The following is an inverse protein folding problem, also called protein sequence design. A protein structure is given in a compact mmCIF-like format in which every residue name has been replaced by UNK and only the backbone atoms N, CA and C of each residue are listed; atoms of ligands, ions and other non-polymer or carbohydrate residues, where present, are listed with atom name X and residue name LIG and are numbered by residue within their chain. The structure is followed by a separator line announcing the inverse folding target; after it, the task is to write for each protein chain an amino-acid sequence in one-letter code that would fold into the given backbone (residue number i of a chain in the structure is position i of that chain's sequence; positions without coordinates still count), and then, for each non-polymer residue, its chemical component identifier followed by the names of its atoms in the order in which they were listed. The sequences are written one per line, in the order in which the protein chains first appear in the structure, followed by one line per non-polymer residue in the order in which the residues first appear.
data_IF_980032073374
#
_entry.id   IF_980032073374
#
_cell.length_a   1.000
_cell.length_b   1.000
_cell.length_c   1.000
_cell.angle_alpha   90.00
_cell.angle_beta   90.00
_cell.angle_gamma   90.00
#
_symmetry.space_group_name_H-M   'P 1'
#
loop_
_entity.id
_entity.type
_entity.pdbx_description
1 polymer ?
#
# COMPACT_ATOMS: atom_id res chain seq x y z
N UNK A 1 -13.27 -20.81 14.89
CA UNK A 1 -12.27 -21.47 13.43
C UNK A 1 -12.19 -20.16 12.84
N UNK A 2 -13.62 -19.93 12.34
CA UNK A 2 -13.88 -19.12 10.94
C UNK A 2 -12.32 -17.75 10.66
N UNK A 3 -12.76 -17.01 11.97
CA UNK A 3 -11.29 -15.57 12.27
C UNK A 3 -9.73 -16.29 11.78
N UNK A 4 -9.42 -17.70 12.04
CA UNK A 4 -8.61 -17.55 11.81
C UNK A 4 -7.72 -18.08 10.35
N UNK A 5 -9.04 -18.98 9.99
CA UNK A 5 -8.86 -18.90 8.70
C UNK A 5 -8.74 -17.97 7.86
N UNK A 6 -9.58 -17.05 7.96
CA UNK A 6 -10.06 -15.77 6.94
C UNK A 6 -8.68 -14.96 7.43
N UNK A 7 -8.00 -14.45 8.47
CA UNK A 7 -7.10 -14.14 8.60
C UNK A 7 -5.57 -14.64 7.81
N UNK A 8 -5.91 -16.16 7.80
CA UNK A 8 -4.61 -16.56 7.14
C UNK A 8 -4.72 -16.46 5.70
N UNK A 9 -6.02 -16.20 5.26
CA UNK A 9 -6.41 -16.49 3.71
C UNK A 9 -6.12 -14.76 3.01
N UNK A 10 -6.87 -13.74 4.16
CA UNK A 10 -5.95 -12.43 4.07
C UNK A 10 -4.20 -12.11 3.88
N UNK A 11 -3.59 -12.72 4.57
CA UNK A 11 -2.26 -12.72 4.59
C UNK A 11 -1.33 -13.34 3.23
N UNK A 12 -2.08 -14.68 3.45
CA UNK A 12 -1.28 -15.20 2.00
C UNK A 12 -1.82 -14.09 0.78
N UNK A 13 -3.38 -13.59 0.35
CA UNK A 13 -3.56 -13.36 -0.80
C UNK A 13 -2.72 -11.34 -0.72
N UNK A 14 -2.82 -10.85 0.41
CA UNK A 14 -2.17 -9.67 0.55
C UNK A 14 -0.50 -9.79 0.48
N UNK A 15 0.19 -10.68 1.29
CA UNK A 15 1.67 -10.96 1.07
C UNK A 15 1.90 -11.41 -0.39
N UNK A 16 1.34 -11.76 -0.87
CA UNK A 16 1.45 -12.71 -2.29
C UNK A 16 0.95 -11.91 -3.32
N UNK A 17 0.12 -10.88 -2.62
CA UNK A 17 0.58 -9.19 -4.25
C UNK A 17 1.48 -8.19 -3.99
N UNK A 18 2.05 -7.68 -2.29
CA UNK A 18 3.19 -7.40 -2.39
C UNK A 18 3.71 -7.90 -2.82
N UNK A 19 4.28 -9.33 -2.84
CA UNK A 19 5.11 -10.01 -3.70
C UNK A 19 5.21 -10.05 -5.25
N UNK A 20 3.68 -10.09 -5.95
CA UNK A 20 3.53 -9.66 -7.06
C UNK A 20 4.10 -8.28 -7.47
N UNK A 21 3.49 -7.52 -6.51
CA UNK A 21 3.94 -6.33 -7.03
C UNK A 21 5.37 -5.63 -6.72
N UNK A 22 6.20 -6.11 -6.09
CA UNK A 22 7.74 -6.19 -6.16
C UNK A 22 8.25 -6.91 -6.76
N UNK A 23 7.95 -8.03 -7.01
CA UNK A 23 8.30 -8.57 -8.23
C UNK A 23 8.30 -7.86 -9.82
N UNK A 24 7.34 -7.50 -10.17
CA UNK A 24 6.90 -6.98 -11.29
C UNK A 24 7.73 -5.22 -11.72
N UNK A 25 7.65 -4.56 -10.65
CA UNK A 25 9.25 -3.34 -10.37
C UNK A 25 10.22 -4.10 -10.52
N UNK A 26 10.49 -5.19 -10.51
CA UNK A 26 12.00 -5.59 -10.71
C UNK A 26 11.94 -5.54 -11.96
N UNK A 27 11.19 -6.47 -12.74
CA UNK A 27 11.35 -6.91 -14.01
C UNK A 27 10.92 -5.67 -15.20
N UNK A 28 9.82 -4.17 -13.97
CA UNK A 28 9.70 -3.92 -15.34
C UNK A 28 10.07 -2.60 -15.19
N UNK A 29 11.19 -2.27 -14.16
CA UNK A 29 12.10 -1.11 -13.84
C UNK A 29 11.27 -0.10 -14.32
N UNK A 30 12.27 -0.35 -15.76
CA UNK A 30 12.66 0.88 -16.82
C UNK A 30 11.01 1.42 -17.15
N UNK A 31 10.17 0.82 -17.56
CA UNK A 31 8.76 1.50 -17.21
C UNK A 31 7.99 1.82 -16.47
N UNK A 32 8.33 1.38 -14.90
CA UNK A 32 7.48 2.15 -13.80
C UNK A 32 8.51 3.43 -13.49
N UNK A 33 10.03 3.66 -13.60
CA UNK A 33 10.34 4.36 -13.27
C UNK A 33 10.04 5.45 -14.64
N UNK A 34 9.84 5.49 -15.85
CA UNK A 34 9.25 6.31 -16.82
C UNK A 34 7.63 6.72 -16.50
N UNK A 35 7.29 5.38 -15.93
CA UNK A 35 5.72 5.86 -15.75
C UNK A 35 5.57 6.94 -14.58
N UNK A 36 6.02 6.88 -13.68
CA UNK A 36 6.53 7.47 -11.94
C UNK A 36 6.97 8.97 -12.75
N UNK A 37 8.05 9.21 -13.50
CA UNK A 37 8.35 10.29 -13.52
C UNK A 37 7.64 11.25 -14.53
N UNK A 38 6.64 10.32 -15.75
CA UNK A 38 5.47 11.28 -16.38
C UNK A 38 4.95 11.64 -15.39
N UNK A 39 4.81 10.79 -14.60
CA UNK A 39 3.23 10.84 -13.30
C UNK A 39 3.96 12.69 -12.22
N UNK A 40 4.93 12.52 -12.23
CA UNK A 40 5.68 13.56 -11.29
C UNK A 40 5.55 15.01 -12.46
N UNK A 41 5.81 14.47 -13.60
CA UNK A 41 5.75 15.98 -15.01
C UNK A 41 4.21 16.71 -14.99
N UNK A 42 3.58 15.68 -15.04
CA UNK A 42 2.28 15.89 -15.39
C UNK A 42 1.64 16.70 -14.10
N UNK A 43 2.01 16.29 -12.44
CA UNK A 43 1.32 16.91 -11.47
C UNK A 43 2.11 18.24 -11.29
N UNK A 44 3.54 18.27 -11.63
CA UNK A 44 4.20 19.19 -11.48
C UNK A 44 3.54 20.72 -12.37
N UNK A 45 3.29 20.32 -13.54
CA UNK A 45 2.82 21.72 -14.22
C UNK A 45 1.40 21.75 -14.08
N UNK A 46 0.67 20.98 -13.04
CA UNK A 46 -0.64 21.35 -12.51
C UNK A 46 -0.56 22.07 -11.34
N UNK A 47 0.53 21.93 -10.82
CA UNK A 47 0.81 23.22 -9.31
C UNK A 47 1.74 23.78 -9.12
N UNK A 48 1.80 25.20 -8.49
CA UNK A 48 2.20 26.49 -9.11
C UNK A 48 3.17 26.66 -7.35
N UNK A 49 4.10 26.77 -6.55
CA UNK A 49 4.43 27.02 -5.51
C UNK A 49 4.75 25.76 -4.88
N UNK A 50 4.39 25.59 -3.38
CA UNK A 50 4.65 25.18 -2.88
C UNK A 50 4.99 23.43 -2.78
N UNK A 51 4.04 23.09 -3.99
CA UNK A 51 4.14 21.84 -4.55
C UNK A 51 5.20 21.57 -5.09
N UNK A 52 5.52 22.76 -6.34
CA UNK A 52 7.02 22.29 -7.25
C UNK A 52 7.93 22.03 -6.31
N UNK A 53 8.46 22.48 -5.44
CA UNK A 53 9.63 21.91 -4.16
C UNK A 53 9.61 20.95 -4.47
N UNK A 54 8.35 20.11 -3.38
CA UNK A 54 8.19 18.87 -3.04
C UNK A 54 8.54 18.13 -4.65
N UNK A 55 7.94 18.33 -5.87
CA UNK A 55 7.82 17.10 -7.02
C UNK A 55 9.25 17.48 -7.40
N UNK A 56 9.89 18.17 -7.51
CA UNK A 56 11.63 18.57 -7.84
C UNK A 56 12.46 18.08 -6.89
N UNK A 57 12.00 17.85 -5.29
CA UNK A 57 12.59 16.95 -4.41
C UNK A 57 12.20 15.47 -4.83
N UNK A 58 11.32 14.86 -4.91
CA UNK A 58 10.77 13.66 -5.16
C UNK A 58 11.48 12.90 -6.21
N UNK A 59 11.57 13.78 -7.56
CA UNK A 59 11.82 13.34 -8.67
C UNK A 59 13.48 12.84 -8.35
N UNK A 60 14.17 13.97 -7.76
CA UNK A 60 15.65 14.04 -7.11
C UNK A 60 16.10 12.67 -6.56
N UNK A 61 15.06 12.16 -5.80
CA UNK A 61 14.85 10.88 -4.70
C UNK A 61 14.52 9.55 -5.93
N UNK A 62 13.32 9.51 -6.80
CA UNK A 62 12.94 8.53 -7.20
C UNK A 62 13.35 7.40 -7.52
N UNK A 63 14.80 7.17 -7.89
CA UNK A 63 15.53 6.03 -7.79
C UNK A 63 15.70 5.29 -6.44
N UNK A 64 15.92 6.01 -5.08
CA UNK A 64 15.97 5.87 -4.07
C UNK A 64 14.38 5.26 -3.69
N UNK A 65 13.58 6.15 -3.63
CA UNK A 65 12.40 5.86 -3.14
C UNK A 65 11.99 4.30 -3.86
N UNK A 66 11.86 4.41 -5.27
CA UNK A 66 11.58 2.94 -6.17
C UNK A 66 12.24 1.56 -5.21
N UNK A 67 13.40 1.95 -5.04
CA UNK A 67 14.42 1.02 -4.14
C UNK A 67 13.65 0.68 -2.37
N UNK A 68 13.33 1.45 -2.15
CA UNK A 68 12.59 1.28 -0.91
C UNK A 68 11.21 0.92 -1.21
N UNK A 69 10.57 1.04 -1.90
CA UNK A 69 9.05 0.73 -2.37
C UNK A 69 9.78 -0.62 -2.79
N UNK A 70 10.54 -1.43 -3.44
CA UNK A 70 10.65 -2.74 -3.85
C UNK A 70 11.09 -3.21 -2.41
N UNK A 71 12.05 -2.97 -1.76
CA UNK A 71 12.38 -3.41 -0.05
C UNK A 71 11.13 -3.84 0.26
N UNK A 72 10.39 -2.64 0.58
CA UNK A 72 8.73 -3.11 1.54
C UNK A 72 8.03 -3.87 0.57
N UNK A 73 8.28 -3.85 -0.66
CA UNK A 73 6.75 -5.03 -1.42
C UNK A 73 7.43 -6.58 -0.97
N UNK A 74 8.36 -6.18 -1.26
CA UNK A 74 9.37 -8.04 -0.88
C UNK A 74 9.47 -8.63 0.40
N UNK A 75 10.32 -7.67 1.42
CA UNK A 75 10.14 -8.25 2.56
C UNK A 75 8.67 -8.32 3.20
N UNK A 76 7.68 -7.40 3.14
CA UNK A 76 6.90 -6.83 4.03
C UNK A 76 6.16 -8.21 3.57
N UNK A 77 5.65 -8.55 2.34
CA UNK A 77 4.75 -9.73 1.53
C UNK A 77 5.15 -10.84 2.09
N UNK A 78 6.98 -11.13 2.13
CA UNK A 78 6.97 -12.44 3.06
C UNK A 78 6.45 -12.53 4.24
N UNK A 79 6.79 -11.10 4.90
CA UNK A 79 6.47 -11.14 6.80
C UNK A 79 4.94 -11.47 6.58
N UNK A 80 4.60 -10.99 6.27
CA UNK A 80 3.24 -10.63 5.98
C UNK A 80 2.29 -11.99 6.07
N UNK A 81 2.74 -12.73 5.19
CA UNK A 81 2.56 -14.26 4.70
C UNK A 81 3.20 -15.24 5.94
N UNK A 82 4.05 -15.09 6.84
CA UNK A 82 4.77 -15.49 7.40
C UNK A 82 4.05 -15.62 8.58
N UNK A 83 3.42 -14.60 8.60
CA UNK A 83 2.41 -14.04 9.72
C UNK A 83 3.45 -13.29 11.28
N UNK A 84 4.55 -12.76 10.86
CA UNK A 84 5.29 -12.17 11.61
C UNK A 84 5.37 -11.13 11.54
N UNK A 85 5.12 -10.17 12.81
CA UNK A 85 4.93 -8.64 13.25
C UNK A 85 3.89 -8.32 12.04
N UNK A 86 2.97 -9.02 12.00
CA UNK A 86 1.75 -9.10 11.43
C UNK A 86 0.94 -7.45 11.51
N UNK A 87 0.81 -7.18 12.67
CA UNK A 87 0.20 -5.64 12.98
C UNK A 87 0.87 -4.93 12.56
N UNK A 88 2.49 -4.81 12.47
CA UNK A 88 3.26 -3.59 12.55
C UNK A 88 3.09 -2.92 10.60
N UNK A 89 3.71 -4.61 10.26
CA UNK A 89 3.60 -4.72 8.87
C UNK A 89 2.24 -4.35 8.12
N UNK A 90 1.17 -4.76 8.90
CA UNK A 90 -0.06 -4.28 7.69
C UNK A 90 -0.50 -3.09 8.38
N UNK A 91 0.21 -2.29 9.44
CA UNK A 91 -0.27 -0.60 9.55
C UNK A 91 0.79 0.01 8.26
N UNK A 92 1.91 -0.19 8.30
CA UNK A 92 3.27 0.59 7.45
C UNK A 92 2.81 0.15 5.88
N UNK A 93 2.20 -1.14 5.59
CA UNK A 93 1.65 -0.94 4.00
C UNK A 93 0.18 -0.75 4.09
N UNK A 94 -0.73 -0.16 4.92
CA UNK A 94 -1.74 0.71 4.71
C UNK A 94 -1.21 2.01 4.91
N UNK A 95 -0.80 2.45 5.39
CA UNK A 95 -0.02 4.01 5.04
C UNK A 95 0.39 4.24 3.69
N UNK A 96 1.33 2.99 3.43
CA UNK A 96 2.22 3.12 2.30
C UNK A 96 1.52 3.22 1.03
N UNK A 97 0.21 2.32 0.96
CA UNK A 97 -0.89 1.79 0.01
C UNK A 97 -2.03 3.81 0.01
N UNK A 98 -2.03 4.18 1.26
CA UNK A 98 -2.84 5.54 0.92
C UNK A 98 -2.17 6.44 0.29
N UNK A 99 -0.83 6.22 0.78
CA UNK A 99 -0.09 7.42 0.11
C UNK A 99 0.24 7.08 -0.91
N UNK A 100 0.17 5.65 -1.89
CA UNK A 100 0.13 5.73 -3.37
C UNK A 100 -0.95 5.27 -4.05
N UNK A 101 -2.11 5.59 -3.65
CA UNK A 101 -3.87 5.43 -4.22
C UNK A 101 -3.90 7.02 -3.87
N UNK A 102 -3.65 7.78 -3.34
CA UNK A 102 -3.71 9.01 -3.28
C UNK A 102 -2.73 9.62 -4.55
N UNK A 103 -1.11 9.91 -3.88
CA UNK A 103 -0.22 10.99 -4.63
C UNK A 103 -0.27 10.22 -6.16
N UNK A 104 -0.47 9.06 -6.44
CA UNK A 104 -0.05 8.49 -7.80
C UNK A 104 -1.23 7.78 -8.65
N UNK A 105 -2.33 8.71 -8.29
CA UNK A 105 -3.92 8.25 -8.73
C UNK A 105 -4.62 9.68 -8.81
N UNK A 106 -4.13 11.22 -9.29
CA UNK A 106 -4.83 12.14 -9.87
C UNK A 106 -5.76 12.70 -9.74
N UNK A 107 -6.69 11.79 -9.76
CA UNK A 107 -7.85 11.97 -10.00
C UNK A 107 -8.66 13.37 -9.78
N UNK A 108 -8.34 13.70 -8.64
CA UNK A 108 -8.14 15.34 -8.62
C UNK A 108 -7.80 16.68 -9.44
N UNK A 109 -7.13 15.64 -10.17
CA UNK A 109 -6.54 16.92 -11.21
C UNK A 109 -7.33 16.83 -12.96
N UNK A 110 -7.78 15.53 -12.77
CA UNK A 110 -8.37 15.02 -14.23
C UNK A 110 -9.43 15.18 -14.73
N UNK A 111 -9.85 15.41 -15.75
CA UNK A 111 -11.75 15.79 -15.94
C UNK A 111 -12.39 14.65 -16.51
N UNK A 112 -14.03 14.90 -16.30
CA UNK A 112 -14.44 13.55 -17.52
C UNK A 112 -14.32 12.14 -17.42
N UNK A 113 -13.70 11.70 -18.38
CA UNK A 113 -13.46 10.18 -18.34
C UNK A 113 -12.05 9.79 -17.96
N UNK A 114 -10.97 10.67 -17.59
CA UNK A 114 -9.69 10.41 -17.27
C UNK A 114 -10.27 10.17 -15.46
N UNK A 115 -10.58 11.45 -15.30
CA UNK A 115 -11.33 11.13 -13.63
C UNK A 115 -11.95 9.69 -13.61
N UNK A 116 -12.84 9.38 -13.83
CA UNK A 116 -13.32 8.23 -13.90
C UNK A 116 -12.75 6.96 -13.71
N UNK A 117 -11.69 6.76 -14.63
CA UNK A 117 -10.74 5.60 -14.50
C UNK A 117 -9.83 5.23 -13.09
N UNK A 118 -9.26 7.02 -12.92
CA UNK A 118 -8.44 7.28 -11.67
C UNK A 118 -9.07 6.59 -10.98
N UNK A 119 -10.20 7.21 -10.56
CA UNK A 119 -11.44 7.07 -9.31
C UNK A 119 -11.88 5.59 -9.48
N UNK A 120 -11.42 4.77 -10.69
CA UNK A 120 -11.89 2.77 -10.37
C UNK A 120 -10.83 2.37 -10.03
N UNK A 121 -9.56 3.30 -10.33
CA UNK A 121 -8.14 2.62 -9.24
C UNK A 121 -8.55 2.83 -8.18
N UNK A 122 -8.52 4.21 -7.66
CA UNK A 122 -8.65 4.07 -5.81
C UNK A 122 -10.09 3.62 -5.21
N UNK A 123 -10.42 3.29 -5.84
CA UNK A 123 -11.67 2.10 -4.95
C UNK A 123 -11.11 0.80 -5.09
N UNK A 124 -10.35 0.25 -5.99
CA UNK A 124 -9.51 -0.69 -5.80
C UNK A 124 -8.20 -0.81 -4.96
N UNK A 125 -7.79 0.61 -4.45
CA UNK A 125 -6.72 0.66 -3.64
C UNK A 125 -7.75 0.79 -1.56
N UNK A 126 -8.42 1.56 -2.00
CA UNK A 126 -9.55 1.46 -0.65
C UNK A 126 -9.74 0.20 -0.37
N UNK A 127 -10.17 -0.95 -1.52
CA UNK A 127 -10.53 -2.47 -1.14
C UNK A 127 -9.16 -3.29 -0.42
N UNK A 128 -8.23 -2.42 -1.45
CA UNK A 128 -6.76 -3.32 -0.44
C UNK A 128 -6.67 -2.58 0.61
N UNK A 129 -6.76 -1.50 1.53
CA UNK A 129 -6.72 -0.89 2.32
C UNK A 129 -7.28 -1.30 3.24
N UNK A 130 -8.89 -2.21 2.85
CA UNK A 130 -9.81 -2.97 4.14
C UNK A 130 -8.92 -3.74 4.38
N UNK A 131 -8.86 -4.60 3.66
CA UNK A 131 -8.42 -5.72 3.97
C UNK A 131 -6.51 -5.75 4.83
N UNK A 132 -5.84 -4.78 4.72
CA UNK A 132 -4.98 -4.57 5.05
C UNK A 132 -5.31 -3.87 6.94
N UNK A 133 -6.38 -3.08 7.05
CA UNK A 133 -6.78 -2.77 7.89
C UNK A 133 -7.57 -4.37 8.94
N UNK A 134 -7.88 -5.04 8.24
CA UNK A 134 -8.46 -6.31 8.76
C UNK A 134 -7.54 -7.43 8.91
N UNK A 135 -6.52 -7.08 8.74
CA UNK A 135 -5.37 -8.03 8.58
C UNK A 135 -4.52 -7.13 10.52
N UNK A 136 -4.27 -5.96 10.54
CA UNK A 136 -4.06 -5.16 11.39
C UNK A 136 -5.24 -5.25 12.80
N UNK A 137 -6.68 -5.73 12.56
CA UNK A 137 -7.22 -5.57 13.68
C UNK A 137 -7.25 -7.08 14.31
N UNK A 138 -7.61 -8.07 13.53
CA UNK A 138 -7.32 -9.38 13.85
C UNK A 138 -6.26 -9.88 14.52
N UNK A 139 -4.97 -9.32 15.23
CA UNK A 139 -4.31 -9.26 16.03
C UNK A 139 -5.14 -8.75 17.47
N UNK A 140 -5.53 -8.06 17.82
CA UNK A 140 -5.74 -7.56 18.46
C UNK A 140 -7.22 -8.48 20.35
N UNK A 141 -7.87 -9.65 19.04
CA UNK A 141 -8.54 -10.39 19.60
C UNK A 141 -8.26 -11.55 20.61
N UNK A 142 -6.45 -11.09 21.28
CA UNK A 142 -5.83 -12.30 21.67
C UNK A 142 -5.88 -12.29 23.28
N UNK A 143 -6.76 -11.76 24.11
CA UNK A 143 -6.49 -11.86 25.57
C UNK A 143 -8.18 -12.14 25.51
N UNK A 144 -8.30 -13.34 26.45
CA UNK A 144 -9.64 -13.43 27.04
C UNK A 144 -9.57 -12.84 28.16
N UNK A 145 -10.56 -12.25 29.44
CA UNK A 145 -10.37 -10.90 30.38
C UNK A 145 -9.99 -12.33 31.30
N UNK A 146 -8.89 -12.39 32.34
CA UNK A 146 -8.75 -13.09 33.38
C UNK A 146 -9.56 -12.99 34.25
N UNK A 147 -11.00 -12.41 34.50
CA UNK A 147 -11.75 -12.40 35.58
C UNK A 147 -13.01 -13.59 35.17
N UNK A 148 -12.99 -14.42 34.03
CA UNK A 148 -13.79 -15.21 33.83
C UNK A 148 -13.17 -16.87 34.40
N UNK A 149 -12.05 -16.67 34.82
CA UNK A 149 -11.53 -18.04 34.95
C UNK A 149 -11.79 -18.77 36.84
N UNK A 150 -11.91 -17.70 37.39
CA UNK A 150 -12.28 -17.90 39.04
C UNK A 150 -13.81 -17.87 39.32
N UNK A 151 -14.62 -18.80 38.57
CA UNK A 151 -15.92 -18.91 38.84
C UNK A 151 -16.15 -20.50 39.09
N UNK A 152 -15.61 -21.41 39.36
CA UNK A 152 -15.87 -23.22 39.55
C UNK A 152 -15.71 -23.96 41.08
#
# INVERSE_FOLDING_TARGET
MGHKVINLFARLFLGGMFLFLGTDLVFNWSYTSDVVKKHFEFVQGHHTGFFESIYTIADSILPIWLVFFLVICLLFGILLILGIKQRLISGVLFILTLFFGFFYHPFWLLEDAERLEEMIDLWMYLGLLSALLYCFSATFEKKPRPDTENKS
#
